data_IF_341702312463
#
_entry.id   IF_341702312463
#
_cell.length_a   1.000
_cell.length_b   1.000
_cell.length_c   1.000
_cell.angle_alpha   90.00
_cell.angle_beta   90.00
_cell.angle_gamma   90.00
#
_symmetry.space_group_name_H-M   'P 1'
#
loop_
_entity.id
_entity.type
_entity.pdbx_description
1 polymer ?
#
# COMPACT_ATOMS: atom_id res chain seq x y z
N UNK A 1 -10.74 9.21 29.17
CA UNK A 1 -10.02 9.85 28.77
C UNK A 1 -8.80 8.93 28.44
N UNK A 2 -8.70 8.21 27.21
CA UNK A 2 -7.56 6.97 27.08
C UNK A 2 -6.19 7.66 27.40
N UNK A 3 -5.68 7.03 28.50
CA UNK A 3 -4.55 7.29 28.97
C UNK A 3 -3.43 7.98 27.73
N UNK A 4 -2.62 8.65 27.05
CA UNK A 4 -1.78 9.20 26.07
C UNK A 4 -0.40 8.52 26.74
N UNK A 5 -0.15 7.36 27.04
CA UNK A 5 0.69 7.09 27.12
C UNK A 5 1.99 6.74 26.36
N UNK A 6 1.10 5.85 25.34
CA UNK A 6 1.59 5.54 23.85
C UNK A 6 2.89 6.35 23.46
N UNK A 7 2.67 7.86 23.56
CA UNK A 7 3.25 8.62 22.76
C UNK A 7 4.63 8.54 23.17
N UNK A 8 4.54 8.60 24.64
CA UNK A 8 6.20 8.16 25.63
C UNK A 8 6.75 7.27 25.37
N UNK A 9 5.69 5.83 24.97
CA UNK A 9 6.22 4.62 24.74
C UNK A 9 6.97 4.04 23.38
N UNK A 10 6.90 5.04 22.25
CA UNK A 10 6.98 5.59 20.99
C UNK A 10 7.55 5.96 20.39
N UNK A 11 8.55 7.38 21.63
CA UNK A 11 9.43 7.81 21.07
C UNK A 11 8.51 8.63 20.02
N UNK A 12 7.53 9.52 20.49
CA UNK A 12 6.78 10.43 19.85
C UNK A 12 7.91 11.41 19.28
N UNK A 13 8.91 12.37 19.52
CA UNK A 13 9.79 13.17 19.23
C UNK A 13 10.46 12.77 18.11
N UNK A 14 10.91 11.65 18.11
CA UNK A 14 12.17 10.90 16.73
C UNK A 14 10.66 10.66 15.75
N UNK A 15 9.57 10.25 15.87
CA UNK A 15 8.59 10.01 14.78
C UNK A 15 7.91 11.66 14.71
N UNK A 16 7.71 12.48 15.46
CA UNK A 16 7.44 13.76 14.68
C UNK A 16 8.73 14.50 13.81
N UNK A 17 9.80 14.03 14.31
CA UNK A 17 11.25 14.59 13.33
C UNK A 17 10.92 13.81 12.38
N UNK A 18 10.77 12.47 12.04
CA UNK A 18 10.65 11.48 10.80
C UNK A 18 9.09 12.35 9.70
N UNK A 19 8.12 12.75 10.36
CA UNK A 19 7.12 12.77 9.81
C UNK A 19 7.30 14.43 9.08
N UNK A 20 7.95 15.40 10.07
CA UNK A 20 7.91 17.26 9.71
C UNK A 20 9.07 16.57 8.32
N UNK A 21 9.88 15.85 8.14
CA UNK A 21 11.12 15.83 6.98
C UNK A 21 10.29 15.29 5.64
N UNK A 22 9.56 14.21 6.40
CA UNK A 22 8.41 14.00 5.09
C UNK A 22 6.93 15.04 4.73
N UNK A 23 6.62 15.45 5.48
CA UNK A 23 5.95 16.84 5.23
C UNK A 23 6.46 17.65 4.44
N UNK A 24 7.79 18.27 4.90
CA UNK A 24 8.45 19.17 3.84
C UNK A 24 9.06 18.87 2.40
N UNK A 25 9.05 17.29 2.20
CA UNK A 25 9.41 16.71 1.19
C UNK A 25 7.43 16.81 0.44
N UNK A 26 6.89 16.91 0.66
CA UNK A 26 5.49 16.92 -0.06
C UNK A 26 5.01 18.18 -0.36
N UNK A 27 5.32 19.48 -0.55
CA UNK A 27 5.03 20.50 -0.55
C UNK A 27 5.22 20.66 -2.12
N UNK A 28 6.39 20.46 -2.75
CA UNK A 28 6.28 20.65 -4.17
C UNK A 28 5.99 19.43 -5.67
N UNK A 29 5.50 18.23 -4.87
CA UNK A 29 4.99 17.11 -4.79
C UNK A 29 3.26 17.51 -5.64
N UNK A 30 2.96 18.17 -4.03
CA UNK A 30 1.21 18.22 -4.11
C UNK A 30 0.98 19.69 -4.30
N UNK A 31 2.08 20.92 -4.98
CA UNK A 31 1.64 21.85 -5.99
C UNK A 31 2.15 21.08 -7.74
N UNK A 32 2.08 19.85 -7.38
CA UNK A 32 2.71 19.47 -8.91
C UNK A 32 4.00 19.88 -9.70
N UNK A 33 4.87 20.70 -8.91
CA UNK A 33 5.79 21.04 -10.06
C UNK A 33 6.89 19.63 -10.49
N UNK A 34 6.35 18.55 -10.35
CA UNK A 34 7.16 17.46 -10.59
C UNK A 34 6.59 16.85 -11.48
N UNK A 35 6.97 16.98 -12.98
CA UNK A 35 6.64 16.53 -14.12
C UNK A 35 7.54 15.02 -13.71
N UNK A 36 6.79 14.04 -13.72
CA UNK A 36 7.29 12.86 -13.87
C UNK A 36 8.12 12.14 -15.03
N UNK A 37 9.05 11.56 -15.23
CA UNK A 37 9.96 10.99 -16.09
C UNK A 37 8.81 10.33 -16.65
N UNK A 38 8.35 10.06 -18.28
CA UNK A 38 7.86 9.33 -19.03
C UNK A 38 8.60 7.98 -19.85
N UNK A 39 8.32 6.72 -19.55
CA UNK A 39 9.11 5.70 -19.58
C UNK A 39 9.47 5.83 -21.65
N UNK A 40 10.39 5.39 -21.50
CA UNK A 40 10.96 5.49 -23.30
C UNK A 40 11.26 4.04 -23.48
N UNK A 41 10.67 3.59 -24.96
CA UNK A 41 11.55 2.62 -25.75
C UNK A 41 12.77 2.14 -25.22
N UNK A 42 12.90 1.41 -25.29
CA UNK A 42 14.45 0.94 -25.76
C UNK A 42 15.01 0.15 -26.83
N UNK A 43 15.67 0.75 -27.34
CA UNK A 43 15.95 -0.39 -28.69
C UNK A 43 17.06 -1.20 -28.98
N UNK A 44 17.00 -2.16 -28.34
CA UNK A 44 18.34 -2.71 -28.05
C UNK A 44 18.18 -4.64 -27.78
N UNK A 45 17.13 -4.84 -28.21
CA UNK A 45 16.87 -6.07 -28.30
C UNK A 45 16.65 -6.79 -29.87
N UNK A 46 17.68 -6.57 -31.01
CA UNK A 46 17.42 -8.01 -31.72
C UNK A 46 16.29 -8.23 -33.04
N UNK A 47 17.08 -8.04 -34.74
CA UNK A 47 16.53 -8.55 -35.53
C UNK A 47 15.00 -8.71 -36.18
N UNK A 48 14.03 -8.61 -35.22
CA UNK A 48 12.77 -8.41 -36.15
C UNK A 48 11.83 -6.96 -35.84
N UNK A 49 12.67 -6.10 -35.95
CA UNK A 49 12.26 -4.59 -35.80
C UNK A 49 11.74 -4.50 -37.87
N UNK A 50 10.15 -4.20 -37.49
CA UNK A 50 9.40 -3.54 -39.15
C UNK A 50 10.27 -2.48 -39.66
N UNK A 51 10.42 -1.92 -41.10
CA UNK A 51 10.64 -1.01 -41.23
C UNK A 51 9.89 0.33 -41.45
N UNK A 52 8.46 0.41 -40.07
CA UNK A 52 7.84 1.22 -39.80
C UNK A 52 7.78 1.67 -38.22
N UNK A 53 9.45 1.44 -38.63
CA UNK A 53 9.79 1.60 -36.55
C UNK A 53 9.28 2.99 -35.92
N UNK A 54 9.79 4.26 -36.96
CA UNK A 54 9.76 5.37 -35.94
C UNK A 54 8.33 6.19 -35.86
N UNK A 55 7.10 5.33 -36.32
CA UNK A 55 5.86 5.89 -36.59
C UNK A 55 5.85 5.02 -34.99
N UNK A 56 5.76 4.24 -34.66
CA UNK A 56 5.25 3.12 -33.53
C UNK A 56 6.30 3.76 -32.59
N UNK A 57 7.33 3.89 -32.20
CA UNK A 57 7.88 4.76 -31.17
C UNK A 57 7.88 5.92 -30.49
N UNK A 58 7.43 7.26 -31.86
CA UNK A 58 7.09 8.15 -32.02
C UNK A 58 5.24 7.75 -31.26
N UNK A 59 4.69 6.79 -31.28
CA UNK A 59 3.36 6.60 -30.78
C UNK A 59 3.43 6.43 -29.34
N UNK A 60 4.41 5.74 -29.43
CA UNK A 60 4.57 4.65 -27.87
C UNK A 60 4.88 6.19 -27.20
N UNK A 61 5.87 7.05 -27.09
CA UNK A 61 6.46 8.40 -26.79
C UNK A 61 5.09 9.52 -26.67
N UNK A 62 4.53 9.77 -27.63
CA UNK A 62 3.13 10.63 -27.37
C UNK A 62 2.12 9.79 -26.10
N UNK A 63 2.35 8.61 -26.22
CA UNK A 63 1.26 8.27 -24.63
C UNK A 63 1.73 8.55 -23.62
N UNK A 64 3.48 9.09 -23.14
CA UNK A 64 3.76 9.38 -21.97
C UNK A 64 3.64 8.44 -20.75
N UNK A 65 3.88 7.20 -21.32
CA UNK A 65 3.47 6.67 -19.97
C UNK A 65 4.56 6.60 -18.81
N UNK A 66 4.22 6.68 -17.36
CA UNK A 66 4.97 7.15 -16.36
C UNK A 66 6.28 5.87 -16.40
N UNK A 67 7.33 6.31 -16.45
CA UNK A 67 8.86 5.68 -15.62
C UNK A 67 8.54 5.42 -14.30
N UNK A 68 9.11 4.12 -13.95
CA UNK A 68 9.40 3.90 -12.98
C UNK A 68 10.70 3.90 -12.83
N UNK A 69 11.54 4.75 -11.54
CA UNK A 69 13.06 4.99 -11.39
C UNK A 69 13.30 3.38 -11.02
N UNK A 70 12.65 2.28 -11.42
CA UNK A 70 13.19 1.27 -10.37
C UNK A 70 14.18 0.68 -12.13
N UNK A 71 15.60 0.78 -11.69
CA UNK A 71 16.53 0.30 -12.81
C UNK A 71 16.18 -1.19 -13.04
N UNK A 72 15.21 -1.96 -12.38
CA UNK A 72 14.83 -3.49 -12.31
C UNK A 72 13.62 -3.79 -13.61
N UNK A 73 12.81 -2.33 -13.96
CA UNK A 73 11.74 -2.84 -14.82
C UNK A 73 12.05 -1.84 -16.26
N UNK A 74 12.35 -2.80 -17.19
CA UNK A 74 12.50 -2.03 -18.64
C UNK A 74 10.93 -2.83 -19.57
N UNK A 75 10.22 -2.56 -18.77
CA UNK A 75 9.11 -3.05 -19.48
C UNK A 75 7.77 -1.29 -19.14
N UNK A 76 6.85 -1.27 -20.04
CA UNK A 76 5.87 -0.01 -19.77
C UNK A 76 5.08 -0.22 -18.70
N UNK A 77 4.89 0.48 -17.41
CA UNK A 77 4.23 0.44 -16.39
C UNK A 77 2.59 0.39 -16.73
N UNK A 78 2.03 -0.18 -17.39
CA UNK A 78 0.75 -0.58 -18.34
C UNK A 78 -0.64 -0.17 -17.51
N UNK A 79 -0.13 -0.77 -16.06
CA UNK A 79 -1.01 -0.85 -14.79
C UNK A 79 -1.19 1.02 -14.10
N UNK A 80 -0.38 1.68 -14.08
CA UNK A 80 -0.59 2.76 -13.48
C UNK A 80 -0.64 4.50 -14.82
N UNK A 81 -0.44 3.91 -16.50
CA UNK A 81 -0.88 4.81 -17.41
C UNK A 81 -2.63 5.37 -17.35
N UNK A 82 -1.79 6.31 -17.40
CA UNK A 82 -3.89 7.06 -17.34
C UNK A 82 -4.42 7.02 -15.64
N UNK A 83 -3.25 6.93 -15.05
CA UNK A 83 -4.22 6.73 -13.59
C UNK A 83 -5.18 7.55 -12.90
N UNK A 84 -6.69 7.40 -12.44
CA UNK A 84 -7.41 7.81 -12.23
C UNK A 84 -8.43 8.31 -13.16
N UNK A 85 -8.00 8.14 -14.55
CA UNK A 85 -9.10 8.28 -15.58
C UNK A 85 -10.06 7.68 -15.31
N UNK A 86 -10.69 6.51 -14.60
CA UNK A 86 -11.58 5.61 -14.79
C UNK A 86 -13.53 6.62 -14.32
N UNK A 87 -12.69 7.36 -13.66
CA UNK A 87 -13.54 8.63 -13.09
C UNK A 87 -14.75 9.43 -14.11
N UNK A 88 -13.82 9.69 -15.24
CA UNK A 88 -14.36 9.92 -16.64
C UNK A 88 -15.22 9.46 -17.38
N UNK A 89 -15.14 8.35 -17.31
CA UNK A 89 -15.75 7.00 -17.99
C UNK A 89 -16.84 6.36 -17.29
N UNK A 90 -18.10 6.76 -17.85
CA UNK A 90 -19.28 6.21 -17.26
C UNK A 90 -19.38 4.89 -16.83
N UNK A 91 -19.43 4.18 -17.51
CA UNK A 91 -19.70 2.69 -17.70
C UNK A 91 -18.08 1.90 -16.59
N UNK A 92 -17.13 2.93 -16.34
CA UNK A 92 -15.73 2.30 -15.64
C UNK A 92 -15.82 2.83 -13.87
N UNK A 93 -16.69 3.46 -13.81
CA UNK A 93 -16.98 4.26 -12.96
C UNK A 93 -17.68 3.80 -11.85
N UNK A 94 -19.04 3.09 -12.51
CA UNK A 94 -19.88 2.59 -11.50
C UNK A 94 -19.06 1.28 -11.52
N UNK A 95 -18.26 0.10 -12.23
CA UNK A 95 -17.76 -0.75 -12.05
C UNK A 95 -16.91 -0.41 -10.76
N UNK A 96 -16.06 0.81 -10.73
CA UNK A 96 -15.09 0.57 -9.11
C UNK A 96 -16.19 1.38 -7.79
N UNK A 97 -17.16 2.43 -8.29
CA UNK A 97 -18.08 2.46 -7.63
C UNK A 97 -18.94 1.19 -6.62
N UNK A 98 -19.25 0.43 -8.00
CA UNK A 98 -19.67 -1.32 -7.01
C UNK A 98 -18.77 -1.75 -6.22
N UNK A 99 -17.88 -1.88 -6.57
CA UNK A 99 -16.50 -2.06 -6.06
C UNK A 99 -16.03 -1.68 -4.48
N UNK A 100 -16.11 -0.23 -4.54
CA UNK A 100 -16.23 0.62 -3.40
C UNK A 100 -17.42 0.77 -2.59
N UNK A 101 -18.09 0.28 -2.51
CA UNK A 101 -19.52 0.40 -1.78
C UNK A 101 -19.64 0.37 -0.53
N UNK A 102 -18.37 -0.34 -0.23
CA UNK A 102 -18.54 -0.64 1.89
C UNK A 102 -19.37 -1.70 1.71
N UNK A 103 -19.98 -2.73 1.07
CA UNK A 103 -20.72 -3.96 1.51
C UNK A 103 -19.87 -5.34 0.90
N UNK A 104 -18.80 -4.89 -0.57
CA UNK A 104 -17.94 -5.87 -1.19
C UNK A 104 -16.83 -5.76 -0.08
N UNK A 105 -16.11 -6.80 -0.15
CA UNK A 105 -15.30 -6.73 0.44
C UNK A 105 -14.12 -7.95 0.09
N UNK A 106 -14.36 -8.85 -1.36
CA UNK A 106 -13.58 -9.71 -2.15
C UNK A 106 -13.67 -9.73 -3.36
N UNK A 107 -12.72 -9.02 -4.15
CA UNK A 107 -12.54 -9.32 -5.70
C UNK A 107 -11.63 -10.51 -6.08
N UNK A 108 -12.87 -11.55 -6.45
CA UNK A 108 -12.40 -12.72 -7.31
C UNK A 108 -12.47 -12.58 -8.53
N UNK A 109 -11.71 -12.62 -9.44
CA UNK A 109 -11.55 -13.21 -10.98
C UNK A 109 -10.37 -13.55 -11.71
N UNK A 110 -10.37 -14.22 -12.93
CA UNK A 110 -9.54 -14.21 -13.53
C UNK A 110 -7.99 -13.66 -13.66
N UNK A 111 -6.90 -14.20 -14.19
CA UNK A 111 -5.71 -13.33 -14.10
C UNK A 111 -5.67 -12.24 -15.59
N UNK A 112 -5.30 -11.26 -14.88
CA UNK A 112 -5.23 -9.98 -16.38
C UNK A 112 -6.72 -9.53 -16.25
N UNK A 113 -7.78 -9.93 -15.83
CA UNK A 113 -8.80 -8.90 -16.00
C UNK A 113 -9.00 -7.63 -15.47
N UNK A 114 -7.60 -7.05 -15.02
CA UNK A 114 -7.51 -5.91 -14.16
C UNK A 114 -7.92 -5.51 -13.15
N UNK A 115 -7.74 -6.67 -11.98
CA UNK A 115 -8.29 -6.50 -10.55
C UNK A 115 -7.86 -5.45 -9.98
N UNK A 116 -6.41 -5.18 -9.93
CA UNK A 116 -5.14 -4.48 -9.18
C UNK A 116 -5.80 -2.99 -9.62
N UNK A 117 -5.99 -2.97 -11.22
CA UNK A 117 -6.34 -1.53 -11.81
C UNK A 117 -7.22 -1.09 -11.30
N UNK A 118 -8.64 -2.02 -11.09
CA UNK A 118 -9.75 -1.71 -10.59
C UNK A 118 -9.53 -1.01 -8.80
N UNK A 119 -8.73 -1.77 -8.01
CA UNK A 119 -8.75 -1.31 -6.72
C UNK A 119 -7.41 -0.10 -7.04
N UNK A 120 -6.95 0.45 -7.82
CA UNK A 120 -6.29 1.91 -7.60
C UNK A 120 -6.61 2.61 -8.29
N UNK A 121 -7.70 2.59 -9.23
CA UNK A 121 -8.64 3.83 -9.67
C UNK A 121 -9.73 3.86 -8.44
N UNK A 122 -9.97 3.13 -7.52
CA UNK A 122 -10.95 3.26 -6.39
C UNK A 122 -10.15 4.27 -5.57
N UNK A 123 -8.90 3.34 -5.58
CA UNK A 123 -8.06 4.43 -4.53
C UNK A 123 -7.85 6.06 -4.82
N UNK A 124 -8.48 5.74 -5.79
CA UNK A 124 -8.00 7.78 -6.95
C UNK A 124 -9.32 8.39 -6.33
N UNK A 125 -10.34 7.85 -5.78
CA UNK A 125 -11.41 8.09 -5.66
C UNK A 125 -11.93 7.94 -4.81
N UNK A 126 -11.58 7.42 -3.94
CA UNK A 126 -11.81 6.56 -2.35
C UNK A 126 -10.61 7.05 -1.14
N UNK A 127 -10.45 7.83 -0.51
CA UNK A 127 -9.61 7.66 0.36
C UNK A 127 -9.27 6.18 0.84
N UNK A 128 -8.11 5.64 1.00
CA UNK A 128 -7.92 4.63 1.47
C UNK A 128 -6.25 4.34 1.40
N UNK A 129 -5.99 2.65 2.15
CA UNK A 129 -4.46 2.49 2.25
C UNK A 129 -4.31 1.32 1.01
N UNK A 130 -3.27 0.84 0.06
CA UNK A 130 -3.03 0.40 -0.48
C UNK A 130 -2.03 -1.13 0.11
N UNK A 131 -2.07 -2.07 0.10
CA UNK A 131 -1.53 -3.12 0.72
C UNK A 131 -1.20 -4.21 -0.58
N UNK A 132 0.12 -4.76 -0.89
CA UNK A 132 -0.38 -5.78 -1.63
C UNK A 132 0.47 -7.01 -1.15
N UNK A 133 0.23 -8.27 -0.88
CA UNK A 133 0.91 -9.27 -0.18
C UNK A 133 1.86 -10.21 -1.19
N UNK A 134 2.72 -9.85 -2.39
CA UNK A 134 3.52 -10.02 -3.25
C UNK A 134 3.66 -8.94 -3.81
N UNK A 135 4.93 -8.87 -4.23
CA UNK A 135 5.10 -7.99 -5.52
C UNK A 135 5.29 -8.90 -6.73
N UNK A 136 5.32 -8.14 -8.03
CA UNK A 136 5.44 -8.43 -8.99
C UNK A 136 6.60 -8.30 -9.93
N UNK A 137 6.53 -8.33 -11.18
CA UNK A 137 8.18 -8.06 -12.19
C UNK A 137 8.00 -6.00 -11.88
N UNK A 138 6.97 -5.97 -12.14
CA UNK A 138 7.08 -4.29 -12.01
C UNK A 138 7.31 -3.64 -10.52
N UNK A 139 6.82 -4.08 -9.41
CA UNK A 139 7.02 -3.95 -7.91
C UNK A 139 6.56 -2.79 -7.63
N UNK A 140 5.31 -2.35 -8.17
CA UNK A 140 4.40 -1.39 -7.29
C UNK A 140 3.78 -1.52 -5.99
N UNK A 141 4.35 -0.99 -5.37
CA UNK A 141 3.70 -0.85 -3.99
C UNK A 141 4.90 -1.22 -3.16
N UNK A 142 4.64 -0.65 -1.64
CA UNK A 142 5.60 -0.60 -0.88
C UNK A 142 5.27 -2.36 -0.26
N UNK A 143 6.68 -2.98 -0.12
CA UNK A 143 7.22 -4.58 -0.09
C UNK A 143 6.86 -4.86 1.52
N UNK A 144 6.48 -4.14 2.39
CA UNK A 144 6.42 -3.93 3.88
C UNK A 144 5.18 -5.28 4.49
N UNK A 145 4.47 -5.50 3.48
CA UNK A 145 3.53 -7.16 3.99
C UNK A 145 4.19 -8.17 3.24
N UNK A 146 4.40 -7.87 2.01
CA UNK A 146 5.27 -8.93 1.18
C UNK A 146 6.65 -9.50 2.00
N UNK A 147 7.10 -8.37 2.89
CA UNK A 147 8.68 -8.63 3.88
C UNK A 147 7.94 -9.38 5.01
N UNK A 148 6.51 -8.58 5.28
CA UNK A 148 6.29 -9.47 6.62
C UNK A 148 5.98 -11.22 6.93
N UNK A 149 4.91 -11.24 5.21
CA UNK A 149 4.46 -12.56 5.47
C UNK A 149 5.93 -13.42 5.23
N UNK A 150 6.97 -13.16 4.05
CA UNK A 150 7.81 -13.66 4.11
C UNK A 150 9.24 -13.77 5.39
N UNK A 151 9.21 -12.84 6.53
CA UNK A 151 9.69 -13.11 7.50
C UNK A 151 8.89 -13.64 8.45
N UNK A 152 7.71 -13.98 8.63
CA UNK A 152 6.71 -14.78 9.99
C UNK A 152 7.05 -16.30 9.40
N UNK A 153 7.53 -16.63 7.95
CA UNK A 153 7.73 -18.43 8.00
C UNK A 153 9.21 -18.41 8.42
N UNK A 154 10.05 -17.47 8.36
CA UNK A 154 11.25 -17.37 8.72
C UNK A 154 12.07 -17.31 10.07
N UNK A 155 10.64 -16.70 11.15
CA UNK A 155 11.44 -16.92 12.59
C UNK A 155 11.34 -18.02 13.04
N UNK A 156 12.73 -18.29 14.47
CA UNK A 156 12.51 -19.85 14.68
C UNK A 156 11.13 -20.03 15.98
N UNK A 157 11.00 -19.00 16.07
CA UNK A 157 10.05 -18.95 17.29
C UNK A 157 8.63 -19.13 16.42
N UNK A 158 8.40 -18.67 14.76
CA UNK A 158 6.83 -18.82 13.95
C UNK A 158 6.57 -20.49 13.63
N UNK A 159 5.47 -21.10 14.01
CA UNK A 159 4.88 -22.61 13.67
C UNK A 159 4.43 -22.64 12.25
N UNK A 160 5.56 -22.54 11.21
CA UNK A 160 4.60 -22.77 9.76
C UNK A 160 4.18 -23.98 9.78
N UNK A 161 3.75 -25.20 10.76
CA UNK A 161 3.19 -25.94 10.68
C UNK A 161 2.37 -26.57 11.77
N UNK A 162 1.19 -25.97 12.17
CA UNK A 162 0.35 -25.85 13.57
C UNK A 162 -0.01 -27.06 13.22
N UNK A 163 -0.55 -27.92 13.94
CA UNK A 163 -1.36 -29.54 14.77
C UNK A 163 -1.43 -29.17 15.81
N UNK A 164 -3.50 -29.82 15.52
CA UNK A 164 -3.75 -29.03 16.99
C UNK A 164 -3.71 -29.95 18.30
N UNK A 165 -3.16 -31.28 17.88
CA UNK A 165 -3.11 -32.34 18.37
C UNK A 165 -2.15 -32.46 19.46
N UNK A 166 -0.90 -31.71 18.65
CA UNK A 166 0.79 -31.57 19.07
C UNK A 166 1.11 -30.26 19.70
N UNK A 167 0.32 -28.64 19.94
CA UNK A 167 1.10 -27.86 19.84
C UNK A 167 -0.53 -27.05 19.86
N UNK A 168 -1.82 -26.94 20.79
CA UNK A 168 -2.85 -25.92 20.68
C UNK A 168 -2.56 -24.55 20.66
N UNK A 169 -1.17 -24.28 21.87
CA UNK A 169 -0.96 -22.75 22.03
C UNK A 169 -0.49 -22.02 20.71
N UNK A 170 0.17 -22.95 19.81
CA UNK A 170 0.79 -22.42 18.30
C UNK A 170 0.12 -21.47 17.99
N UNK A 171 -1.13 -21.71 17.43
CA UNK A 171 -1.77 -21.14 16.97
C UNK A 171 -1.88 -19.52 17.66
N UNK A 172 -2.47 -19.67 18.58
CA UNK A 172 -2.47 -17.98 19.24
C UNK A 172 -0.90 -17.55 19.75
N UNK A 173 0.07 -18.39 19.65
CA UNK A 173 1.32 -17.68 19.70
C UNK A 173 1.57 -16.89 17.84
N UNK A 174 1.37 -17.81 16.96
CA UNK A 174 1.25 -17.31 15.79
C UNK A 174 1.04 -15.97 15.63
N UNK A 175 -0.71 -16.47 15.79
CA UNK A 175 -2.03 -14.48 15.59
C UNK A 175 -1.10 -13.61 16.53
N UNK A 176 -0.37 -14.00 17.67
CA UNK A 176 0.34 -13.05 18.13
C UNK A 176 1.51 -12.44 17.48
N UNK A 177 2.29 -13.05 17.11
CA UNK A 177 3.25 -12.33 15.63
C UNK A 177 3.29 -11.69 14.89
N UNK A 178 1.65 -12.52 14.27
CA UNK A 178 1.13 -11.44 13.22
C UNK A 178 0.50 -10.62 13.19
N UNK A 179 -0.04 -10.35 14.42
CA UNK A 179 -0.77 -9.43 14.88
C UNK A 179 -0.05 -8.28 15.16
N UNK A 180 0.99 -8.57 16.26
CA UNK A 180 2.20 -7.37 16.17
C UNK A 180 3.01 -6.63 14.71
N UNK A 181 3.29 -7.99 13.95
CA UNK A 181 3.41 -7.35 12.65
C UNK A 181 2.75 -6.57 11.89
N UNK A 182 1.51 -7.58 11.32
CA UNK A 182 0.53 -6.28 10.87
C UNK A 182 0.14 -5.06 11.47
N UNK A 183 -0.25 -4.88 12.65
CA UNK A 183 -0.35 -3.85 13.47
C UNK A 183 0.53 -2.93 13.67
N UNK A 184 1.61 -3.17 13.85
CA UNK A 184 3.01 -2.20 12.90
C UNK A 184 2.95 -1.38 12.12
N UNK A 185 3.03 -2.49 10.62
CA UNK A 185 2.60 -2.08 9.26
C UNK A 185 1.17 -0.91 9.33
N UNK A 186 0.50 -1.01 9.97
CA UNK A 186 -1.08 -0.25 9.76
C UNK A 186 -0.94 0.76 10.13
N UNK A 187 -0.01 0.52 11.57
CA UNK A 187 0.17 2.24 12.55
C UNK A 187 1.21 2.89 11.47
N UNK A 188 1.87 2.62 10.97
CA UNK A 188 2.99 2.89 10.31
C UNK A 188 2.36 3.92 8.84
N UNK A 189 1.82 3.23 7.71
CA UNK A 189 0.65 3.89 6.97
C UNK A 189 -0.32 4.73 7.91
N UNK A 190 -0.89 4.52 8.86
CA UNK A 190 -1.34 5.68 9.36
C UNK A 190 -0.78 7.05 9.95
N UNK A 191 0.10 7.00 10.10
CA UNK A 191 0.63 7.34 10.80
C UNK A 191 1.16 9.01 9.28
N UNK A 192 1.88 8.14 8.49
CA UNK A 192 2.58 8.35 7.34
C UNK A 192 1.09 9.19 6.80
N UNK A 193 -0.36 8.53 6.83
CA UNK A 193 -1.74 9.28 5.82
C UNK A 193 -1.71 10.38 6.63
N UNK A 194 -1.67 10.50 7.70
CA UNK A 194 -2.79 11.43 8.88
C UNK A 194 -1.11 12.90 8.44
N UNK A 195 0.09 12.49 8.28
CA UNK A 195 0.90 13.51 8.06
C UNK A 195 1.17 13.99 6.50
N UNK A 196 0.44 13.12 5.46
CA UNK A 196 -0.11 13.32 4.15
C UNK A 196 -1.20 14.22 3.99
N UNK A 197 -2.36 13.80 4.70
CA UNK A 197 -3.95 14.75 4.83
C UNK A 197 -3.01 15.84 5.26
N UNK A 198 -2.17 16.07 6.85
CA UNK A 198 -1.56 17.20 7.32
C UNK A 198 -1.48 18.08 6.11
N UNK A 199 -0.56 17.83 5.73
CA UNK A 199 0.41 18.76 4.09
C UNK A 199 -1.12 18.64 3.29
N UNK A 200 -1.72 18.20 2.56
CA UNK A 200 -2.56 18.11 1.49
C UNK A 200 -3.29 19.36 2.45
N UNK A 201 -3.84 19.17 3.17
CA UNK A 201 -5.00 20.50 4.11
C UNK A 201 -4.58 21.98 4.18
N UNK A 202 -2.98 22.10 3.71
CA UNK A 202 -2.45 23.29 3.40
C UNK A 202 -2.35 23.99 2.24
N UNK A 203 -2.93 22.97 1.36
CA UNK A 203 -2.66 23.25 -0.02
C UNK A 203 -4.07 23.83 -0.34
N UNK A 204 -4.77 24.55 -1.50
CA UNK A 204 -5.56 25.08 -2.07
C UNK A 204 -6.49 24.01 -3.06
N UNK A 205 -5.88 22.82 -3.42
CA UNK A 205 -6.60 21.75 -4.29
C UNK A 205 -7.63 21.01 -4.17
N UNK A 206 -8.34 20.67 -5.02
CA UNK A 206 -9.20 19.66 -4.82
C UNK A 206 -8.95 17.74 -4.06
N UNK A 207 -9.64 17.33 -3.48
CA UNK A 207 -9.43 16.52 -2.54
C UNK A 207 -9.14 15.04 -3.71
N UNK A 208 -9.67 14.95 -4.99
CA UNK A 208 -9.11 14.08 -5.84
C UNK A 208 -8.13 13.57 -6.30
N UNK A 209 -6.98 14.47 -6.62
CA UNK A 209 -5.59 14.45 -6.64
C UNK A 209 -5.10 14.66 -5.51
N UNK A 210 -5.41 14.93 -4.19
CA UNK A 210 -4.49 14.35 -2.92
C UNK A 210 -4.72 12.43 -2.87
N UNK A 211 -5.90 11.85 -2.94
CA UNK A 211 -5.91 10.36 -3.61
C UNK A 211 -5.14 9.75 -4.62
N UNK A 212 -5.13 10.37 -5.56
CA UNK A 212 -4.12 10.28 -6.85
C UNK A 212 -2.63 10.01 -6.42
N UNK A 213 -2.36 11.24 -5.68
CA UNK A 213 -0.71 11.52 -5.13
C UNK A 213 -0.50 10.41 -3.93
N UNK A 214 -1.62 10.49 -3.20
CA UNK A 214 -1.23 9.65 -1.78
C UNK A 214 -1.73 7.71 -2.24
N UNK A 215 -1.99 7.94 -3.98
CA UNK A 215 -1.74 6.20 -3.83
C UNK A 215 -0.67 5.83 -4.78
N UNK A 216 -0.10 6.94 -5.35
CA UNK A 216 1.47 6.99 -5.96
C UNK A 216 2.32 6.92 -5.15
N UNK A 217 2.32 7.85 -3.72
CA UNK A 217 3.13 7.52 -2.92
C UNK A 217 3.53 5.89 -2.23
N UNK A 218 2.14 4.75 -2.35
CA UNK A 218 2.05 3.68 -1.96
C UNK A 218 2.85 3.00 -2.69
N UNK A 219 2.34 3.33 -4.37
CA UNK A 219 2.84 2.85 -4.76
C UNK A 219 4.29 2.88 -5.60
N UNK A 220 5.02 3.35 -4.79
CA UNK A 220 6.58 4.13 -4.89
C UNK A 220 6.92 4.84 -5.83
N UNK A 221 5.78 5.42 -6.39
CA UNK A 221 6.08 6.27 -7.57
C UNK A 221 7.18 6.57 -7.16
N UNK A 222 7.93 7.20 -8.38
CA UNK A 222 9.46 8.06 -7.89
C UNK A 222 8.64 9.80 -7.87
N UNK A 223 8.62 9.94 -7.47
CA UNK A 223 9.02 11.69 -6.71
C UNK A 223 10.54 12.17 -6.98
N UNK A 224 11.10 12.97 -7.53
CA UNK A 224 12.36 13.33 -7.41
C UNK A 224 12.59 13.94 -6.30
N UNK A 225 14.16 13.31 -5.37
CA UNK A 225 14.03 14.24 -4.04
C UNK A 225 12.93 13.39 -3.02
N UNK A 226 12.29 12.35 -3.45
CA UNK A 226 11.29 12.18 -2.33
C UNK A 226 11.80 11.00 -1.69
N UNK A 227 11.76 10.89 -0.34
CA UNK A 227 12.35 9.80 0.48
C UNK A 227 11.14 9.33 1.13
N UNK A 228 10.47 8.21 1.22
CA UNK A 228 9.32 7.33 1.57
C UNK A 228 9.76 6.99 3.03
N UNK A 229 9.08 7.27 4.60
CA UNK A 229 9.74 7.53 5.94
C UNK A 229 9.37 6.18 6.20
N UNK A 230 8.71 5.10 5.41
CA UNK A 230 7.80 3.98 5.77
C UNK A 230 8.73 3.15 6.73
N UNK A 231 10.14 2.44 5.72
CA UNK A 231 11.12 1.95 6.19
C UNK A 231 11.62 2.48 7.76
N UNK A 232 12.17 3.25 7.65
CA UNK A 232 12.44 4.04 8.86
C UNK A 232 11.84 4.14 9.96
N UNK A 233 10.02 4.50 9.80
CA UNK A 233 9.31 4.39 10.93
C UNK A 233 8.83 3.06 11.08
N UNK A 234 8.77 1.75 10.32
CA UNK A 234 8.81 0.51 10.55
C UNK A 234 10.11 0.22 11.71
N UNK A 235 11.50 0.42 11.33
CA UNK A 235 12.46 -0.05 12.00
C UNK A 235 12.32 0.45 13.48
N UNK A 236 11.83 1.91 13.89
CA UNK A 236 12.52 2.73 14.95
C UNK A 236 10.99 1.80 15.78
N UNK A 237 9.92 1.89 15.43
CA UNK A 237 8.70 1.49 16.04
C UNK A 237 9.19 -0.22 16.59
N UNK A 238 9.54 -1.08 15.59
CA UNK A 238 9.57 -2.37 15.92
C UNK A 238 11.32 -2.78 16.66
N UNK A 239 12.11 -1.23 17.05
CA UNK A 239 13.12 -1.43 18.21
C UNK A 239 13.37 -1.24 19.24
N UNK A 240 11.41 -0.39 19.53
CA UNK A 240 11.01 -0.41 20.73
C UNK A 240 10.50 -1.48 21.47
N UNK A 241 10.94 -2.02 22.79
CA UNK A 241 10.17 -2.85 23.59
C UNK A 241 9.20 -2.51 24.55
N UNK A 242 7.73 -2.35 23.50
CA UNK A 242 6.59 -2.09 23.81
C UNK A 242 5.37 -3.00 23.66
N UNK A 243 4.12 -3.08 24.58
CA UNK A 243 3.40 -4.11 24.78
C UNK A 243 2.09 -3.60 23.41
N UNK A 244 1.86 -4.82 22.55
CA UNK A 244 0.57 -4.84 21.53
C UNK A 244 -0.10 -3.81 21.92
N UNK A 245 -0.55 -3.20 23.09
CA UNK A 245 -1.84 -2.89 23.34
C UNK A 245 -1.34 -1.27 22.60
N UNK A 246 -0.17 -0.66 23.19
CA UNK A 246 0.67 0.37 22.74
C UNK A 246 0.63 0.70 21.56
N UNK A 247 0.43 -0.13 20.30
CA UNK A 247 0.41 -0.16 19.52
C UNK A 247 -1.36 0.20 18.73
N UNK A 248 -1.97 -0.59 19.37
CA UNK A 248 -3.55 -0.68 19.63
C UNK A 248 -3.68 0.42 19.73
N UNK A 249 -4.04 1.01 20.77
CA UNK A 249 -4.04 2.09 21.21
C UNK A 249 -3.74 3.82 20.08
N UNK A 250 -2.55 3.90 19.98
CA UNK A 250 -1.94 4.49 18.71
C UNK A 250 -2.93 4.20 17.45
N UNK A 251 -2.97 3.04 17.30
CA UNK A 251 -3.89 2.81 15.72
C UNK A 251 -5.42 3.33 15.99
N UNK A 252 -5.87 3.30 17.23
CA UNK A 252 -7.18 3.48 17.39
C UNK A 252 -7.21 5.19 17.61
N UNK A 253 -6.09 6.25 18.32
CA UNK A 253 -6.47 7.37 18.40
C UNK A 253 -6.12 8.15 17.19
N UNK A 254 -4.66 7.33 16.61
CA UNK A 254 -4.77 8.44 14.51
C UNK A 254 -5.70 7.91 13.84
N UNK A 255 -6.83 6.72 14.03
CA UNK A 255 -7.70 6.44 12.83
C UNK A 255 -9.01 7.51 13.62
N UNK A 256 -8.73 7.80 14.46
CA UNK A 256 -9.76 8.41 15.45
C UNK A 256 -9.81 10.13 14.92
N UNK A 257 -8.63 10.42 14.66
CA UNK A 257 -8.36 11.91 13.99
C UNK A 257 -8.23 12.19 13.01
N UNK A 258 -8.01 10.79 11.91
CA UNK A 258 -7.59 11.06 10.58
C UNK A 258 -9.50 11.16 10.51
N UNK A 259 -10.45 10.28 10.47
CA UNK A 259 -11.70 10.48 10.84
C UNK A 259 -12.86 11.06 10.86
N UNK A 260 -11.78 12.79 12.41
CA UNK A 260 -12.14 13.59 12.48
C UNK A 260 -11.57 14.84 11.36
N UNK A 261 -10.86 14.24 10.59
CA UNK A 261 -10.17 15.29 9.86
C UNK A 261 -11.58 15.92 8.67
N UNK A 262 -10.67 17.33 8.49
CA UNK A 262 -11.32 17.50 6.99
C UNK A 262 -11.72 16.81 6.05
N UNK A 263 -10.90 16.46 5.28
CA UNK A 263 -10.68 15.85 3.76
C UNK A 263 -11.21 14.92 4.06
N UNK A 264 -11.80 13.81 5.43
CA UNK A 264 -12.04 12.41 5.45
C UNK A 264 -13.55 12.12 6.06
N UNK A 265 -13.49 13.49 7.09
CA UNK A 265 -14.43 13.44 7.49
C UNK A 265 -15.84 12.92 7.14
N UNK A 266 -16.66 11.91 7.33
CA UNK A 266 -17.98 11.45 7.07
C UNK A 266 -17.43 10.60 5.69
N UNK A 267 -16.58 10.54 5.21
CA UNK A 267 -15.96 9.56 4.56
C UNK A 267 -15.91 8.17 4.62
N UNK A 268 -15.57 7.05 4.13
CA UNK A 268 -15.64 5.69 4.04
C UNK A 268 -14.21 5.52 4.24
N UNK A 269 -13.37 5.15 4.77
CA UNK A 269 -11.50 4.91 4.47
C UNK A 269 -11.84 3.46 4.06
N UNK A 270 -10.78 2.96 2.74
CA UNK A 270 -10.90 1.56 2.20
C UNK A 270 -9.42 1.23 2.71
N UNK A 271 -9.06 -0.45 2.62
CA UNK A 271 -7.91 -0.99 2.74
C UNK A 271 -8.24 -1.75 2.03
N UNK A 272 -7.67 -2.02 0.69
CA UNK A 272 -7.23 -2.41 -0.14
C UNK A 272 -5.98 -3.57 0.24
N UNK A 273 -6.32 -4.66 -0.46
CA UNK A 273 -5.35 -5.95 0.04
C UNK A 273 -4.99 -6.57 -1.56
N UNK A 274 -4.40 -6.58 -1.90
CA UNK A 274 -3.99 -6.96 -3.13
C UNK A 274 -3.52 -8.00 -2.92
N UNK A 275 -3.36 -9.15 -3.97
CA UNK A 275 -2.40 -10.89 -4.16
C UNK A 275 -2.76 -11.55 -3.07
N UNK A 276 -4.02 -11.40 -2.20
CA UNK A 276 -4.46 -11.65 -0.82
C UNK A 276 -4.79 -13.41 -1.12
N UNK A 277 -4.37 -13.74 -1.93
CA UNK A 277 -4.82 -15.51 -2.46
C UNK A 277 -3.05 -15.93 -2.44
N UNK A 278 -2.02 -15.03 -2.32
CA UNK A 278 -0.65 -15.69 -2.39
C UNK A 278 -0.56 -15.70 -0.92
N UNK A 279 -0.64 -14.76 -0.03
CA UNK A 279 -0.56 -14.49 1.53
C UNK A 279 -1.20 -15.84 2.47
N UNK A 280 -2.31 -15.91 1.48
CA UNK A 280 -3.11 -17.26 2.19
C UNK A 280 -2.42 -18.58 1.82
N UNK A 281 -1.73 -19.06 1.21
CA UNK A 281 -0.94 -19.74 0.70
C UNK A 281 0.44 -20.04 0.88
N UNK A 282 0.83 -18.98 1.25
CA UNK A 282 2.59 -19.47 1.94
C UNK A 282 1.94 -19.46 3.19
N UNK A 283 1.21 -19.33 4.23
CA UNK A 283 0.71 -19.51 5.53
C UNK A 283 -0.50 -20.37 5.78
N UNK A 284 -0.80 -21.45 4.88
CA UNK A 284 -1.90 -22.61 4.72
C UNK A 284 -2.00 -23.37 5.71
N UNK A 285 -0.73 -23.98 6.25
CA UNK A 285 -0.63 -24.71 7.29
C UNK A 285 -0.46 -23.78 8.98
N UNK A 286 -0.23 -22.57 8.98
CA UNK A 286 0.30 -21.83 10.03
C UNK A 286 -0.73 -21.39 10.77
N UNK A 287 -2.17 -21.90 10.52
CA UNK A 287 -3.38 -21.12 11.53
C UNK A 287 -4.15 -21.95 10.85
N UNK A 288 -5.00 -22.17 12.01
CA UNK A 288 -6.49 -23.19 11.78
C UNK A 288 -7.75 -22.15 12.26
N UNK A 289 -8.83 -22.51 12.15
CA UNK A 289 -10.25 -22.06 12.27
C UNK A 289 -10.59 -22.82 13.56
N UNK A 290 -11.47 -22.18 14.24
CA UNK A 290 -12.08 -22.60 15.39
C UNK A 290 -12.36 -23.87 15.90
N UNK A 291 -12.80 -24.35 14.46
CA UNK A 291 -13.14 -26.27 14.53
C UNK A 291 -11.67 -26.52 13.95
N UNK A 292 -10.53 -26.53 14.41
CA UNK A 292 -9.31 -27.18 14.04
C UNK A 292 -8.97 -27.11 12.42
N UNK A 293 -9.82 -26.64 11.35
CA UNK A 293 -9.67 -27.18 10.15
C UNK A 293 -8.30 -26.17 9.59
N UNK A 294 -7.81 -26.10 8.35
CA UNK A 294 -6.88 -25.70 7.97
C UNK A 294 -7.91 -24.58 7.05
N UNK A 295 -7.32 -23.61 6.28
CA UNK A 295 -8.07 -22.80 5.56
C UNK A 295 -7.71 -23.44 4.36
N UNK A 296 -9.05 -23.10 3.55
CA UNK A 296 -8.75 -23.99 2.17
C UNK A 296 -7.53 -23.14 1.23
N UNK A 297 -6.23 -23.84 0.99
CA UNK A 297 -5.59 -23.00 0.01
C UNK A 297 -6.23 -24.17 -1.39
N UNK A 298 -6.61 -22.09 -2.16
CA UNK A 298 -7.52 -22.59 -3.57
C UNK A 298 -6.61 -22.91 -4.07
#
# INVERSE_FOLDING_TARGET
MPDSSWHIQLDTPKIDEILRRFIGSLSDILEEKNDSPAWEPTSDDDDDIPEDTDGIIDHIRSLRIPSLSSRFVDEPPMTIYRLGTFSEQPNLKLRVENLFNGKDTFLVNSSGTGKTRLLYEGLCMHWGLYFTSSLDSMRLGFEDLDHAINNLGRRGEFNTVVSPTSNPEATKHNLRLAHRQFSTILLVRLLIFKAFLTAAAATSYQSDKHKEIWLKLQLVFPFPGMRLPFTELSEHIKSRDIGDHVIDDAISEILSEICASRDTHGQRLFIALDEANVASRLLDLAFMDDEGNYYPGT
#
